data_IF_492477010593
#
_entry.id   IF_492477010593
#
_cell.length_a   1.000
_cell.length_b   1.000
_cell.length_c   1.000
_cell.angle_alpha   90.00
_cell.angle_beta   90.00
_cell.angle_gamma   90.00
#
_symmetry.space_group_name_H-M   'P 1'
#
loop_
_entity.id
_entity.type
_entity.pdbx_description
1 polymer ?
#
# COMPACT_ATOMS: atom_id res chain seq x y z
N UNK A 1 -15.90 -18.71 3.37
CA UNK A 1 -15.71 -17.36 2.68
C UNK A 1 -14.55 -16.70 3.12
N UNK A 2 -13.49 -16.43 1.86
CA UNK A 2 -11.96 -15.83 2.50
C UNK A 2 -12.56 -14.14 2.01
N UNK A 3 -11.58 -13.34 3.01
CA UNK A 3 -11.30 -11.68 2.41
C UNK A 3 -11.31 -12.27 1.55
N UNK A 4 -11.56 -10.67 1.11
CA UNK A 4 -11.67 -11.02 -0.76
C UNK A 4 -9.79 -10.81 -1.39
N UNK A 5 -9.87 -10.13 -3.00
CA UNK A 5 -8.67 -10.72 -3.71
C UNK A 5 -7.35 -9.55 -2.91
N UNK A 6 -6.58 -9.59 -3.22
CA UNK A 6 -5.13 -8.23 -2.94
C UNK A 6 -6.27 -7.47 -4.01
N UNK A 7 -5.65 -6.17 -4.06
CA UNK A 7 -6.24 -5.20 -4.80
C UNK A 7 -4.41 -4.37 -4.74
N UNK A 8 -4.78 -3.70 -6.32
CA UNK A 8 -3.66 -3.02 -6.52
C UNK A 8 -3.80 -1.56 -7.22
N UNK A 9 -3.96 -0.31 -7.09
CA UNK A 9 -4.37 0.75 -7.87
C UNK A 9 -3.03 1.68 -7.35
N UNK A 10 -2.82 1.80 -9.08
CA UNK A 10 -1.74 3.08 -9.26
C UNK A 10 -2.67 4.73 -8.71
N UNK A 11 -1.78 5.14 -7.53
CA UNK A 11 -1.84 6.62 -6.94
C UNK A 11 -1.43 7.43 -7.65
N UNK A 12 -2.09 8.91 -7.50
CA UNK A 12 -1.23 10.24 -7.88
C UNK A 12 -1.14 11.28 -6.88
N UNK A 13 -0.71 12.03 -6.88
CA UNK A 13 -0.95 13.29 -6.01
C UNK A 13 -2.16 13.70 -6.13
N UNK A 14 -2.56 13.70 -4.62
CA UNK A 14 -4.47 14.21 -4.63
C UNK A 14 -4.28 15.73 -3.50
N UNK A 15 -5.17 16.09 -2.85
CA UNK A 15 -5.40 17.41 -2.43
C UNK A 15 -4.19 17.09 -1.55
N UNK A 16 -3.27 18.57 -1.00
CA UNK A 16 -2.76 18.73 -0.17
C UNK A 16 -3.40 19.09 1.03
N UNK A 17 -3.45 18.01 2.13
CA UNK A 17 -4.25 18.40 3.43
C UNK A 17 -2.74 18.92 4.39
N UNK A 18 -3.74 19.10 5.30
CA UNK A 18 -2.85 19.61 6.50
C UNK A 18 -2.23 19.18 7.09
N UNK A 19 -0.49 19.02 7.43
CA UNK A 19 -0.16 17.79 8.23
C UNK A 19 -0.29 17.80 9.36
N UNK A 20 -0.98 16.53 9.95
CA UNK A 20 -1.16 16.08 11.26
C UNK A 20 -0.78 14.15 11.20
N UNK A 21 -1.12 14.00 12.55
CA UNK A 21 -0.49 12.30 13.14
C UNK A 21 -0.88 11.89 11.90
N UNK A 22 -1.25 11.60 10.62
CA UNK A 22 -1.72 10.83 9.83
C UNK A 22 -1.81 12.00 8.50
N UNK A 23 -1.83 11.28 7.37
CA UNK A 23 -2.21 11.41 5.61
C UNK A 23 -2.56 10.37 4.86
N UNK A 24 -3.27 10.90 4.17
CA UNK A 24 -3.95 10.06 3.05
C UNK A 24 -2.57 9.79 2.40
N UNK A 25 -2.60 8.11 1.52
CA UNK A 25 -1.29 8.15 0.49
C UNK A 25 -0.95 9.11 -0.31
N UNK A 26 -2.70 9.76 -0.56
CA UNK A 26 -2.42 10.83 -2.42
C UNK A 26 -2.07 12.03 -1.50
N UNK A 27 -2.38 12.65 -0.40
CA UNK A 27 -1.83 13.53 -0.02
C UNK A 27 -0.13 13.55 0.79
N UNK A 28 0.43 12.20 0.72
CA UNK A 28 1.64 12.17 1.27
C UNK A 28 2.73 12.69 0.14
N UNK A 29 1.87 11.79 -1.37
CA UNK A 29 2.55 12.50 -2.75
C UNK A 29 2.19 13.61 -3.30
N UNK A 30 1.15 14.02 -2.60
CA UNK A 30 1.06 16.28 -2.98
C UNK A 30 1.73 16.91 -1.71
N UNK A 31 2.56 16.61 -0.85
CA UNK A 31 3.17 17.10 0.11
C UNK A 31 5.16 16.57 -0.23
N UNK A 32 5.47 15.54 -1.18
CA UNK A 32 6.51 14.88 -1.61
C UNK A 32 6.50 15.76 -3.07
N UNK A 33 5.87 15.75 -3.58
CA UNK A 33 5.52 17.20 -4.77
C UNK A 33 5.90 18.21 -4.53
N UNK A 34 5.20 18.77 -3.58
CA UNK A 34 5.75 20.60 -3.11
C UNK A 34 6.95 20.41 -1.73
N UNK A 35 7.36 19.57 -1.44
CA UNK A 35 8.52 19.99 -0.77
C UNK A 35 9.81 19.66 -1.33
N UNK A 36 9.63 18.56 -2.21
CA UNK A 36 11.32 17.68 -3.04
C UNK A 36 10.88 18.20 -4.49
N UNK A 37 10.16 18.52 -5.06
CA UNK A 37 9.73 18.98 -6.35
C UNK A 37 9.20 17.80 -7.46
N UNK A 38 9.26 16.59 -6.76
CA UNK A 38 9.16 15.73 -7.53
C UNK A 38 7.92 14.58 -6.76
N UNK A 39 7.12 13.88 -7.24
CA UNK A 39 5.98 13.17 -7.54
C UNK A 39 6.27 11.37 -7.95
N UNK A 40 6.91 10.96 -7.10
CA UNK A 40 7.65 9.29 -7.13
C UNK A 40 6.25 8.26 -7.47
N UNK A 41 6.61 7.45 -8.77
CA UNK A 41 5.62 6.86 -9.09
C UNK A 41 4.94 5.64 -7.75
N UNK A 42 3.65 5.81 -7.59
CA UNK A 42 3.24 5.20 -6.55
C UNK A 42 2.21 3.95 -6.49
N UNK A 43 1.72 3.36 -6.06
CA UNK A 43 1.03 2.40 -6.01
C UNK A 43 0.32 1.90 -4.49
N UNK A 44 -1.13 1.69 -4.49
CA UNK A 44 -1.85 1.45 -3.26
C UNK A 44 -2.11 0.16 -3.04
N UNK A 45 -1.67 -0.64 -2.46
CA UNK A 45 -1.91 -2.51 -2.35
C UNK A 45 -2.60 -2.77 -1.28
N UNK A 46 -4.21 -3.02 -1.24
CA UNK A 46 -4.57 -3.73 -0.27
C UNK A 46 -4.72 -5.25 0.37
N UNK A 47 -4.22 -5.53 1.22
CA UNK A 47 -3.83 -6.67 1.55
C UNK A 47 -6.02 -7.07 2.42
N UNK A 48 -6.87 -7.87 1.66
CA UNK A 48 -7.72 -8.65 3.14
C UNK A 48 -7.50 -8.32 4.25
N UNK A 49 -7.63 -8.07 5.70
CA UNK A 49 -7.33 -9.03 6.73
C UNK A 49 -8.53 -8.92 7.59
N UNK A 50 -8.28 -10.33 8.24
CA UNK A 50 -9.75 -10.86 8.60
C UNK A 50 -9.94 -10.37 10.55
N UNK A 51 -8.98 -10.43 11.38
CA UNK A 51 -8.40 -9.68 12.99
C UNK A 51 -7.76 -8.73 12.61
N UNK A 52 -7.48 -7.73 13.23
CA UNK A 52 -7.17 -6.31 13.63
C UNK A 52 -7.35 -5.98 15.01
N UNK A 53 -7.77 -6.85 15.70
CA UNK A 53 -8.05 -6.77 16.90
C UNK A 53 -6.22 -6.57 17.67
N UNK A 54 -6.19 -5.01 18.76
CA UNK A 54 -5.39 -4.76 19.29
C UNK A 54 -4.63 -5.72 20.29
N UNK A 55 -2.71 -5.77 19.55
CA UNK A 55 -1.82 -6.62 20.65
C UNK A 55 -1.76 -8.08 19.50
N UNK A 56 -2.75 -8.17 18.49
CA UNK A 56 -2.69 -9.68 17.97
C UNK A 56 -1.98 -9.23 16.72
N UNK A 57 -1.23 -10.48 16.45
CA UNK A 57 -0.36 -10.71 14.93
C UNK A 57 -1.59 -11.11 13.92
N UNK A 58 -1.05 -10.74 12.92
CA UNK A 58 -1.70 -11.35 11.70
C UNK A 58 -2.23 -13.26 11.54
N UNK A 59 -3.58 -13.05 11.69
CA UNK A 59 -4.08 -14.63 11.85
C UNK A 59 -3.32 -14.89 10.28
N UNK A 60 -3.48 -16.38 10.33
CA UNK A 60 -2.58 -17.45 9.70
C UNK A 60 -3.47 -17.18 8.06
N UNK A 61 -3.96 -17.03 7.82
CA UNK A 61 -5.20 -16.35 6.62
C UNK A 61 -3.90 -14.93 6.36
N UNK A 62 -4.17 -14.06 6.72
CA UNK A 62 -3.67 -12.29 6.60
C UNK A 62 -1.89 -12.60 6.29
N UNK A 63 -1.67 -13.75 7.11
CA UNK A 63 -0.36 -13.88 7.03
C UNK A 63 0.48 -14.44 6.27
N UNK A 64 -0.45 -15.41 5.82
CA UNK A 64 0.14 -16.09 4.33
C UNK A 64 -0.25 -15.12 3.14
N UNK A 65 -1.20 -14.51 2.64
CA UNK A 65 -1.81 -13.28 1.99
C UNK A 65 -0.72 -12.50 1.71
N UNK A 66 -0.10 -11.74 2.64
CA UNK A 66 0.73 -10.84 3.27
C UNK A 66 2.18 -11.60 2.26
N UNK A 67 2.81 -12.73 2.71
CA UNK A 67 3.77 -13.63 2.72
C UNK A 67 3.74 -13.56 1.11
N UNK A 68 2.35 -14.08 0.17
CA UNK A 68 2.48 -14.19 -0.87
C UNK A 68 2.33 -12.68 -1.63
N UNK A 69 2.09 -11.54 -1.11
CA UNK A 69 2.10 -10.54 -1.04
C UNK A 69 4.00 -9.72 -1.41
N UNK A 70 4.48 -10.32 -0.44
CA UNK A 70 5.68 -9.78 -0.53
C UNK A 70 6.59 -10.61 -1.57
N UNK A 71 6.74 -11.65 -1.85
CA UNK A 71 6.85 -12.31 -3.29
C UNK A 71 7.01 -11.89 -4.64
N UNK A 72 5.45 -11.30 -4.53
CA UNK A 72 4.98 -10.87 -5.96
C UNK A 72 5.76 -9.40 -6.22
N UNK A 73 5.64 -8.41 -4.76
CA UNK A 73 6.73 -7.25 -5.17
C UNK A 73 7.95 -7.21 -5.28
N UNK A 74 8.65 -8.34 -4.81
CA UNK A 74 10.24 -8.56 -5.19
C UNK A 74 10.30 -9.02 -6.45
N UNK A 75 9.40 -9.59 -7.27
CA UNK A 75 9.55 -10.19 -8.43
C UNK A 75 8.88 -8.74 -9.48
N UNK A 76 8.73 -7.74 -8.80
CA UNK A 76 8.03 -6.62 -9.30
C UNK A 76 9.30 -5.35 -9.13
N UNK A 77 9.71 -5.56 -7.96
CA UNK A 77 11.24 -4.16 -8.24
C UNK A 77 12.29 -4.89 -9.01
N UNK A 78 12.38 -6.57 -9.18
CA UNK A 78 13.63 -7.21 -9.61
C UNK A 78 13.09 -7.04 -11.14
N UNK A 79 12.31 -6.43 -11.79
CA UNK A 79 11.83 -5.93 -13.23
C UNK A 79 11.70 -6.73 -14.65
N UNK A 80 10.84 -7.71 -13.78
CA UNK A 80 10.29 -8.98 -14.93
C UNK A 80 8.86 -8.91 -14.64
N UNK A 81 8.24 -7.80 -14.63
CA UNK A 81 6.72 -7.94 -14.99
C UNK A 81 5.91 -6.82 -14.35
N UNK A 82 5.94 -5.68 -15.06
CA UNK A 82 4.32 -5.00 -15.11
C UNK A 82 3.31 -5.47 -15.94
N UNK A 83 1.85 -5.55 -15.48
CA UNK A 83 0.89 -6.02 -16.23
C UNK A 83 0.72 -4.87 -17.50
#
# INVERSE_FOLDING_TARGET
>A
MGAGPVRWERIRPGPRSALVHALSPQGLLAWAEYLFGDAPEAWLVTLPARDLSFGEGFSPWTRRAAEGLGGRLRTYLAGEGGP
#
